data_IF_557065318809
#
_entry.id   IF_557065318809
#
_cell.length_a   1.000
_cell.length_b   1.000
_cell.length_c   1.000
_cell.angle_alpha   90.00
_cell.angle_beta   90.00
_cell.angle_gamma   90.00
#
_symmetry.space_group_name_H-M   'P 1'
#
loop_
_entity.id
_entity.type
_entity.pdbx_description
1 polymer ?
#
# COMPACT_ATOMS: atom_id res chain seq x y z
N UNK A 1 -3.41 -13.31 3.39
CA UNK A 1 -3.61 -11.88 4.14
C UNK A 1 -4.62 -11.43 3.17
N UNK A 2 -6.09 -11.07 3.71
CA UNK A 2 -7.05 -10.71 3.27
C UNK A 2 -7.21 -8.62 3.45
N UNK A 3 -7.82 -8.30 2.77
CA UNK A 3 -8.44 -7.23 2.84
C UNK A 3 -8.91 -6.74 3.81
N UNK A 4 -9.48 -6.60 4.83
CA UNK A 4 -9.75 -6.71 6.17
C UNK A 4 -8.48 -7.18 6.73
N UNK A 5 -8.20 -7.73 7.30
CA UNK A 5 -6.59 -7.93 7.58
C UNK A 5 -5.41 -6.93 7.67
N UNK A 6 -5.19 -6.62 6.09
CA UNK A 6 -4.69 -5.37 5.65
C UNK A 6 -4.88 -4.18 6.72
N UNK A 7 -6.34 -3.99 6.46
CA UNK A 7 -6.63 -2.80 6.66
C UNK A 7 -6.51 -2.68 8.38
N UNK A 8 -6.63 -3.94 9.02
CA UNK A 8 -6.66 -3.83 10.37
C UNK A 8 -5.52 -3.70 11.06
N UNK A 9 -4.08 -4.13 9.93
CA UNK A 9 -2.69 -4.03 10.66
C UNK A 9 -2.16 -2.53 10.57
N UNK A 10 -2.85 -1.92 9.51
CA UNK A 10 -2.19 -0.82 8.73
C UNK A 10 -3.05 0.40 10.07
N UNK A 11 -4.40 0.44 10.66
CA UNK A 11 -5.01 1.06 11.43
C UNK A 11 -3.97 1.16 13.22
N UNK A 12 -3.63 -0.60 13.33
CA UNK A 12 -2.49 -0.27 14.45
C UNK A 12 -1.28 0.00 14.22
N UNK A 13 -0.80 0.67 12.53
CA UNK A 13 0.62 0.61 12.87
C UNK A 13 0.76 2.21 13.46
N UNK A 14 1.40 1.94 14.15
CA UNK A 14 2.42 3.34 15.24
C UNK A 14 3.50 4.05 14.15
N UNK A 15 3.85 3.64 12.91
CA UNK A 15 4.75 4.35 12.29
C UNK A 15 4.56 3.39 11.02
N UNK A 16 5.02 4.26 9.89
CA UNK A 16 4.92 3.56 8.49
C UNK A 16 6.27 2.33 8.28
N UNK A 17 6.21 1.80 7.20
CA UNK A 17 7.20 0.62 7.25
C UNK A 17 6.84 0.05 5.46
N UNK A 18 8.30 -0.12 5.20
CA UNK A 18 8.01 -0.71 3.60
C UNK A 18 7.29 -2.00 3.49
N UNK A 19 7.25 -2.89 4.77
CA UNK A 19 6.22 -4.03 4.56
C UNK A 19 5.22 -3.83 4.43
N UNK A 20 4.14 -2.51 4.70
CA UNK A 20 2.93 -1.85 4.04
C UNK A 20 2.52 -1.76 3.15
N UNK A 21 3.53 -1.10 2.59
CA UNK A 21 3.81 -0.73 0.78
C UNK A 21 3.81 -1.78 0.26
N UNK A 22 4.41 -3.31 0.57
CA UNK A 22 4.61 -3.96 -0.34
C UNK A 22 3.08 -5.07 -0.11
N UNK A 23 2.68 -4.72 1.02
CA UNK A 23 1.03 -5.53 1.30
C UNK A 23 0.00 -4.99 0.05
N UNK A 24 -0.03 -3.43 -0.01
CA UNK A 24 -0.46 -2.65 -0.76
C UNK A 24 -0.14 -2.93 -1.80
N UNK A 25 1.03 -3.14 -1.85
CA UNK A 25 1.46 -3.18 -3.98
C UNK A 25 0.70 -4.85 -4.42
N UNK A 26 0.89 -5.87 -3.67
CA UNK A 26 0.33 -6.78 -3.54
C UNK A 26 -0.66 -7.03 -4.28
N UNK A 27 -2.06 -6.22 -3.52
CA UNK A 27 -2.97 -6.15 -4.04
C UNK A 27 -3.48 -5.67 -4.75
N UNK A 28 -2.98 -4.29 -5.51
CA UNK A 28 -2.63 -3.81 -7.14
C UNK A 28 -2.06 -4.51 -7.93
N UNK A 29 -1.64 -6.01 -7.82
CA UNK A 29 -1.30 -6.78 -8.59
C UNK A 29 0.36 -6.98 -8.81
N UNK A 30 1.18 -6.04 -8.04
CA UNK A 30 2.57 -6.11 -7.60
C UNK A 30 3.08 -7.58 -7.52
N UNK A 31 3.99 -8.39 -7.96
CA UNK A 31 4.54 -9.78 -7.86
C UNK A 31 6.01 -9.36 -7.07
N UNK A 32 5.94 -10.09 -5.87
CA UNK A 32 7.40 -10.15 -5.69
C UNK A 32 7.97 -11.20 -5.87
N UNK A 33 9.17 -11.13 -6.51
CA UNK A 33 9.89 -12.27 -7.17
C UNK A 33 11.11 -12.37 -6.33
N UNK A 34 11.66 -13.43 -6.01
CA UNK A 34 13.36 -14.09 -5.49
C UNK A 34 13.84 -14.61 -6.39
N UNK A 35 15.12 -13.91 -6.97
CA UNK A 35 15.85 -14.43 -7.52
C UNK A 35 17.10 -15.13 -6.73
N UNK A 36 17.67 -16.00 -6.88
CA UNK A 36 19.08 -16.73 -6.43
C UNK A 36 19.95 -16.61 -7.40
N UNK A 37 21.24 -15.62 -6.65
CA UNK A 37 21.86 -15.31 -7.64
C UNK A 37 23.01 -16.68 -7.10
N UNK A 38 24.02 -17.09 -8.17
CA UNK A 38 24.99 -17.88 -7.43
C UNK A 38 26.24 -16.67 -7.81
N UNK A 39 26.68 -16.46 -6.67
CA UNK A 39 28.04 -16.20 -6.79
C UNK A 39 29.50 -17.15 -7.19
N UNK A 40 30.24 -16.65 -8.46
CA UNK A 40 30.91 -17.48 -9.25
C UNK A 40 32.24 -17.83 -8.39
N UNK A 41 32.33 -17.21 -7.28
CA UNK A 41 33.71 -17.62 -6.42
C UNK A 41 33.73 -18.20 -4.93
N UNK A 42 33.03 -19.22 -4.59
CA UNK A 42 33.02 -19.85 -3.39
C UNK A 42 31.77 -18.79 -2.25
N UNK A 43 30.74 -18.19 -2.84
CA UNK A 43 29.90 -17.88 -2.29
C UNK A 43 28.12 -18.36 -1.81
N UNK A 44 28.03 -18.24 -0.97
CA UNK A 44 26.58 -18.59 -0.63
C UNK A 44 25.63 -17.56 -1.38
N UNK A 45 24.34 -18.48 -2.41
CA UNK A 45 23.61 -17.81 -2.88
C UNK A 45 22.74 -16.69 -2.21
N UNK A 46 23.15 -15.87 -2.99
CA UNK A 46 22.53 -14.41 -2.47
C UNK A 46 21.46 -13.96 -3.15
N UNK A 47 19.99 -14.34 -2.11
CA UNK A 47 19.13 -14.33 -2.21
C UNK A 47 18.99 -12.80 -2.86
N UNK A 48 18.47 -11.74 -3.99
CA UNK A 48 17.65 -10.47 -4.54
C UNK A 48 16.21 -11.11 -4.68
N UNK A 49 16.02 -10.46 -3.42
CA UNK A 49 14.22 -9.62 -3.88
C UNK A 49 14.02 -8.36 -4.44
N UNK A 50 13.02 -8.77 -5.92
CA UNK A 50 12.70 -7.46 -6.38
C UNK A 50 11.33 -7.87 -6.38
N UNK A 51 10.85 -6.55 -6.94
CA UNK A 51 9.18 -6.07 -7.39
C UNK A 51 9.15 -6.23 -8.86
N UNK A 52 7.98 -7.04 -9.92
CA UNK A 52 7.47 -6.82 -10.74
C UNK A 52 6.19 -5.47 -10.99
N UNK A 53 6.31 -5.07 -11.72
CA UNK A 53 5.34 -3.97 -12.21
C UNK A 53 4.38 -4.45 -12.53
N UNK A 54 2.79 -4.02 -12.23
CA UNK A 54 1.71 -5.01 -12.84
C UNK A 54 1.20 -5.06 -14.49
N UNK A 55 2.10 -3.81 -14.50
CA UNK A 55 1.95 -3.53 -16.26
C UNK A 55 2.96 -4.12 -17.43
N UNK A 56 3.67 -4.64 -16.83
CA UNK A 56 4.25 -4.98 -17.33
C UNK A 56 5.47 -6.59 -16.40
N UNK A 57 6.58 -6.90 -17.40
CA UNK A 57 7.14 -8.36 -16.94
C UNK A 57 8.27 -7.76 -16.05
N UNK A 58 8.53 -6.54 -16.13
CA UNK A 58 9.48 -5.54 -15.64
C UNK A 58 10.01 -5.33 -14.51
N UNK A 59 11.21 -5.16 -13.82
CA UNK A 59 11.26 -4.81 -12.59
C UNK A 59 11.31 -4.19 -12.08
N UNK A 60 10.39 -3.67 -11.01
CA UNK A 60 10.50 -2.13 -10.09
C UNK A 60 10.36 -2.08 -9.04
N UNK A 61 10.57 -1.07 -8.17
CA UNK A 61 9.97 -0.16 -6.97
C UNK A 61 8.64 0.15 -6.74
N UNK A 62 8.38 -0.40 -5.59
CA UNK A 62 6.89 -0.84 -4.96
C UNK A 62 6.66 0.58 -4.46
N UNK A 63 5.72 1.67 -4.97
CA UNK A 63 5.59 3.12 -4.65
C UNK A 63 5.58 3.18 -3.12
N UNK A 64 6.03 4.07 -2.38
CA UNK A 64 5.80 4.77 -1.31
C UNK A 64 4.90 4.97 -0.50
N UNK A 65 3.84 4.21 -0.80
CA UNK A 65 2.43 4.19 -0.87
C UNK A 65 1.66 5.08 1.07
N UNK A 66 2.57 4.43 1.94
CA UNK A 66 1.87 4.71 2.90
C UNK A 66 3.27 6.08 3.62
N UNK A 67 4.11 6.67 3.10
CA UNK A 67 4.85 7.51 3.54
C UNK A 67 4.61 8.78 2.53
N UNK A 68 4.65 8.29 0.63
CA UNK A 68 4.24 9.85 -0.18
C UNK A 68 3.36 9.87 -0.29
N UNK A 69 2.31 10.96 -0.86
CA UNK A 69 0.89 11.28 -0.56
C UNK A 69 0.63 11.23 -2.02
N UNK A 70 1.72 11.61 -2.66
CA UNK A 70 1.39 11.14 -4.17
C UNK A 70 1.29 9.78 -4.42
N UNK A 71 1.90 9.12 -4.18
CA UNK A 71 1.74 7.12 -4.04
C UNK A 71 0.33 7.24 -3.50
N UNK A 72 -0.14 7.57 -2.80
CA UNK A 72 -0.96 7.30 -1.48
C UNK A 72 -2.33 8.12 -2.82
N UNK A 73 -2.23 9.35 -3.58
CA UNK A 73 -3.69 9.37 -4.12
C UNK A 73 -3.51 8.53 -5.69
N UNK A 74 -2.25 8.07 -5.89
CA UNK A 74 -2.52 7.23 -6.96
C UNK A 74 -3.13 5.40 -6.85
N UNK A 75 -2.94 5.58 -5.93
CA UNK A 75 -3.62 4.43 -5.30
C UNK A 75 -5.47 4.39 -4.98
N UNK A 76 -5.21 5.61 -4.47
CA UNK A 76 -6.94 6.24 -4.12
C UNK A 76 -7.87 6.12 -5.47
N UNK A 77 -6.93 6.74 -6.49
CA UNK A 77 -7.48 6.91 -7.95
C UNK A 77 -7.67 5.69 -8.59
N UNK A 78 -6.72 4.97 -8.31
CA UNK A 78 -6.43 3.46 -9.00
C UNK A 78 -8.30 2.77 -8.60
N UNK A 79 -8.26 2.83 -7.18
CA UNK A 79 -9.62 2.01 -6.16
C UNK A 79 -11.07 2.53 -6.43
N UNK A 80 -10.62 4.21 -6.22
CA UNK A 80 -11.98 5.16 -6.70
C UNK A 80 -11.87 6.17 -6.96
N UNK A 81 -12.04 6.19 -8.30
CA UNK A 81 -11.40 7.15 -9.44
C UNK A 81 -12.77 8.57 -9.59
N UNK A 82 -14.00 8.12 -9.44
CA UNK A 82 -14.71 8.77 -9.26
C UNK A 82 -15.56 9.85 -7.64
N UNK A 83 -14.93 8.67 -6.26
CA UNK A 83 -14.86 9.42 -5.48
C UNK A 83 -14.83 10.86 -4.73
N UNK A 84 -15.07 11.91 -3.96
CA UNK A 84 -14.82 13.14 -3.64
C UNK A 84 -13.67 12.35 -2.35
N UNK A 85 -12.88 12.63 -2.17
CA UNK A 85 -11.97 12.54 -0.82
C UNK A 85 -11.06 13.80 -0.57
N UNK A 86 -10.49 13.33 0.90
CA UNK A 86 -10.22 14.70 1.74
C UNK A 86 -8.84 14.21 2.37
N UNK A 87 -7.85 14.73 2.54
CA UNK A 87 -6.74 14.31 3.44
C UNK A 87 -6.43 15.91 4.20
N UNK A 88 -6.05 15.21 5.22
CA UNK A 88 -5.42 16.67 6.70
C UNK A 88 -4.60 16.00 7.21
N UNK A 89 -3.74 17.10 8.04
CA UNK A 89 -2.21 16.37 8.78
C UNK A 89 -2.23 17.51 9.97
N UNK A 90 -2.96 17.05 11.54
CA UNK A 90 -3.24 17.64 12.61
C UNK A 90 -3.00 17.29 13.85
N UNK A 91 -1.93 17.68 14.49
CA UNK A 91 -1.07 17.21 15.80
C UNK A 91 -0.93 16.41 15.42
N UNK A 92 0.09 15.65 14.52
CA UNK A 92 0.76 14.84 14.02
C UNK A 92 0.42 13.40 13.97
N UNK A 93 -1.03 13.42 12.98
CA UNK A 93 -1.68 12.60 12.95
C UNK A 93 -2.40 12.66 11.98
N UNK A 94 -2.15 12.33 10.93
CA UNK A 94 -2.85 12.16 9.57
C UNK A 94 -4.31 11.58 9.57
N UNK A 95 -5.48 11.94 9.15
CA UNK A 95 -6.49 12.15 9.01
C UNK A 95 -7.01 11.96 7.11
N UNK A 96 -7.60 10.92 6.77
CA UNK A 96 -8.07 10.99 5.25
C UNK A 96 -9.61 10.36 5.56
N UNK A 97 -10.27 11.25 4.55
CA UNK A 97 -12.10 10.41 3.79
C UNK A 97 -11.77 10.45 2.78
N UNK A 98 -12.68 8.85 2.35
CA UNK A 98 -13.09 8.90 0.72
C UNK A 98 -14.85 8.72 0.73
N UNK A 99 -15.31 9.36 0.18
CA UNK A 99 -17.11 9.42 -0.50
C UNK A 99 -17.39 9.49 0.98
N UNK A 100 -18.63 9.05 1.34
CA UNK A 100 -19.50 8.86 2.85
C UNK A 100 -19.13 7.89 3.39
N UNK A 101 -17.56 7.82 3.38
CA UNK A 101 -16.83 6.63 4.16
C UNK A 101 -16.42 7.23 5.47
N UNK A 102 -15.80 6.09 6.27
CA UNK A 102 -15.58 7.03 7.86
C UNK A 102 -14.30 7.52 7.75
N UNK A 103 -13.98 8.49 8.29
CA UNK A 103 -12.70 9.28 9.25
C UNK A 103 -11.97 7.94 9.10
N UNK A 104 -10.48 7.64 8.75
CA UNK A 104 -9.55 6.75 8.60
C UNK A 104 -8.19 7.95 9.08
N UNK A 105 -7.90 7.27 10.54
CA UNK A 105 -6.61 8.01 11.07
C UNK A 105 -5.21 7.24 11.07
N UNK A 106 -3.94 7.55 10.68
CA UNK A 106 -2.85 7.00 11.23
C UNK A 106 -1.54 7.57 11.05
N UNK A 107 -0.25 7.28 11.30
CA UNK A 107 1.00 8.25 11.72
C UNK A 107 0.94 9.42 10.69
N UNK A 108 1.16 8.96 9.28
CA UNK A 108 0.93 10.28 8.17
C UNK A 108 -0.45 10.24 7.26
N UNK A 109 -0.47 11.44 6.45
CA UNK A 109 -1.97 11.44 5.57
C UNK A 109 -1.41 10.65 4.78
N UNK A 110 -0.55 10.16 4.15
CA UNK A 110 -0.36 9.27 2.82
C UNK A 110 -0.86 7.70 3.33
N UNK A 111 -1.12 7.38 4.95
CA UNK A 111 -1.03 5.92 5.24
C UNK A 111 -2.87 5.96 5.47
N UNK A 112 -3.12 7.29 6.08
CA UNK A 112 -4.52 7.58 6.24
C UNK A 112 -5.32 6.93 4.80
N UNK A 113 -4.88 7.52 3.98
CA UNK A 113 -5.34 7.79 2.43
C UNK A 113 -5.52 6.26 1.75
N UNK A 114 -4.82 5.68 2.01
CA UNK A 114 -4.54 4.39 1.65
C UNK A 114 -5.43 3.17 2.55
N UNK A 115 -5.69 3.57 3.81
CA UNK A 115 -6.87 3.09 4.84
C UNK A 115 -8.24 3.41 4.04
N UNK A 116 -8.77 4.62 3.86
CA UNK A 116 -9.56 5.09 3.27
C UNK A 116 -9.80 4.56 2.01
N UNK A 117 -9.07 4.17 1.11
CA UNK A 117 -9.18 3.72 -0.08
C UNK A 117 -9.36 2.40 0.01
N UNK A 118 -8.90 1.50 0.64
CA UNK A 118 -8.89 0.14 0.89
C UNK A 118 -10.03 -0.27 2.24
N UNK A 119 -10.73 0.43 2.78
CA UNK A 119 -12.30 0.45 3.68
C UNK A 119 -13.24 0.76 1.95
N UNK A 120 -12.85 1.60 1.40
CA UNK A 120 -13.83 2.23 0.23
C UNK A 120 -14.15 0.94 -0.77
N UNK A 121 -12.78 0.28 -0.92
CA UNK A 121 -13.15 -0.96 -1.69
C UNK A 121 -13.85 -2.30 -1.15
N UNK A 122 -13.31 -2.28 0.03
CA UNK A 122 -13.77 -3.48 0.74
C UNK A 122 -15.37 -3.18 0.70
N UNK A 123 -16.06 -2.04 1.04
CA UNK A 123 -17.47 -1.83 1.28
C UNK A 123 -18.36 -2.12 -0.18
N UNK A 124 -17.47 -1.90 -1.26
CA UNK A 124 -17.95 -1.94 -2.72
C UNK A 124 -18.07 -3.65 -3.13
N UNK A 125 -16.95 -4.46 -2.95
CA UNK A 125 -16.54 -5.52 -3.22
C UNK A 125 -17.70 -6.42 -2.08
N UNK A 126 -17.99 -6.41 -0.79
CA UNK A 126 -18.61 -6.80 0.13
C UNK A 126 -17.10 -7.58 1.09
N UNK A 127 -17.71 -8.16 2.04
CA UNK A 127 -16.86 -9.54 2.38
C UNK A 127 -16.96 -10.47 2.32
N UNK A 128 -15.81 -10.88 0.98
CA UNK A 128 -15.98 -12.11 0.52
C UNK A 128 -15.03 -13.33 1.23
#
# INVERSE_FOLDING_TARGET
MTLSELIKRLERAEKVERIFDGEIGALLGWRRQVDYIKNDANGEPTKRVFWIVPSSDDPGTVPFFTSSLDAAVDLMKAIAPADVWGVSMADGTGTAIIGSGPYCHAPTPAMALCIAALKAKLMREGDK
#
